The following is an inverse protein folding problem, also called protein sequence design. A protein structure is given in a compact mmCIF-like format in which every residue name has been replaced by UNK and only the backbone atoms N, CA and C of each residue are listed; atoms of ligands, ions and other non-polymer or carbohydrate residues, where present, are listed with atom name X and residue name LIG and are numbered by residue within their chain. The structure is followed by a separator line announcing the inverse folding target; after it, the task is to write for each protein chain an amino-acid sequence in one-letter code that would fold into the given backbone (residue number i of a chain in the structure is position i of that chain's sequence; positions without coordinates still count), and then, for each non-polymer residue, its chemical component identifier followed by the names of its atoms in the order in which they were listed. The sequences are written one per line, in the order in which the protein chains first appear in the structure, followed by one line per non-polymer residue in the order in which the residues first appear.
data_IF_014056927598
#
_entry.id   IF_014056927598
#
_cell.length_a   1.000
_cell.length_b   1.000
_cell.length_c   1.000
_cell.angle_alpha   90.00
_cell.angle_beta   90.00
_cell.angle_gamma   90.00
#
_symmetry.space_group_name_H-M   'P 1'
#
loop_
_entity.id
_entity.type
_entity.pdbx_description
1 polymer ?
#
# COMPACT_ATOMS: atom_id res chain seq x y z
N UNK A 1 12.86 2.82 -4.88
CA UNK A 1 11.31 2.09 -5.17
C UNK A 1 11.86 0.09 -4.97
N UNK A 2 13.48 -0.44 -5.31
CA UNK A 2 13.44 -1.67 -4.77
C UNK A 2 13.46 -1.79 -3.41
N UNK A 3 14.54 -1.23 -2.44
CA UNK A 3 14.33 -0.68 -1.12
C UNK A 3 12.98 -0.34 -0.81
N UNK A 4 12.13 0.23 -1.30
CA UNK A 4 10.66 0.30 -0.75
C UNK A 4 9.68 -1.03 -0.27
N UNK A 5 10.04 -1.71 -1.66
CA UNK A 5 9.25 -3.18 -1.54
C UNK A 5 9.82 -3.62 -0.81
N UNK A 6 11.02 -4.11 -0.31
CA UNK A 6 12.26 -4.96 0.95
C UNK A 6 11.65 -4.56 2.39
N UNK A 7 11.05 -2.93 2.61
CA UNK A 7 10.28 -3.06 3.75
C UNK A 7 8.73 -3.22 4.20
N UNK A 8 8.64 -4.20 3.17
CA UNK A 8 6.76 -4.65 3.07
C UNK A 8 7.06 -6.44 3.05
N UNK A 9 8.17 -7.01 2.72
CA UNK A 9 8.59 -8.19 2.24
C UNK A 9 9.89 -8.89 2.85
N UNK A 10 10.18 -9.57 3.48
CA UNK A 10 11.39 -10.62 3.41
C UNK A 10 11.75 -10.90 2.37
N UNK A 11 13.02 -10.87 1.47
CA UNK A 11 13.14 -11.28 0.56
C UNK A 11 12.40 -11.98 -0.33
N UNK A 12 11.64 -10.49 -1.29
CA UNK A 12 10.90 -10.98 -2.04
C UNK A 12 11.96 -11.31 -3.52
N UNK A 13 11.07 -11.74 -4.88
CA UNK A 13 11.42 -12.01 -6.00
C UNK A 13 10.77 -10.59 -6.57
N UNK A 14 11.35 -10.19 -6.93
CA UNK A 14 10.56 -8.73 -7.52
C UNK A 14 10.48 -8.91 -9.00
N UNK A 15 9.10 -9.19 -9.50
CA UNK A 15 8.72 -10.16 -10.83
C UNK A 15 8.23 -8.47 -11.98
N UNK A 16 7.70 -7.51 -11.10
CA UNK A 16 7.53 -6.66 -11.81
C UNK A 16 7.01 -5.07 -11.01
N UNK A 17 7.09 -4.06 -11.58
CA UNK A 17 6.49 -2.65 -10.96
C UNK A 17 6.47 -1.35 -12.48
N UNK A 18 5.16 -1.46 -12.15
CA UNK A 18 4.78 -1.10 -13.53
C UNK A 18 3.50 0.16 -12.96
N UNK A 19 3.69 0.97 -13.69
CA UNK A 19 2.36 2.67 -14.02
C UNK A 19 1.20 1.23 -13.87
N UNK A 20 -0.17 2.09 -13.00
CA UNK A 20 -1.05 1.20 -13.01
C UNK A 20 -1.93 1.83 -12.64
N UNK A 21 -3.38 1.88 -13.31
CA UNK A 21 -4.15 3.04 -13.86
C UNK A 21 -4.25 4.40 -14.65
N UNK A 22 -5.64 4.59 -14.14
CA UNK A 22 -5.66 6.37 -15.09
C UNK A 22 -6.01 7.41 -13.99
N UNK A 23 -5.71 7.29 -12.43
CA UNK A 23 -5.87 7.79 -11.33
C UNK A 23 -4.89 9.52 -11.47
N UNK A 24 -5.95 10.80 -11.50
CA UNK A 24 -4.78 11.95 -11.06
C UNK A 24 -4.31 12.28 -10.17
N UNK A 25 -4.72 11.92 -8.71
CA UNK A 25 -4.04 12.26 -7.57
C UNK A 25 -2.87 11.21 -7.21
N UNK A 26 -2.88 10.19 -6.96
CA UNK A 26 -2.30 9.85 -6.27
C UNK A 26 -1.19 8.94 -7.63
N UNK A 27 0.43 8.90 -7.44
CA UNK A 27 1.34 7.64 -8.24
C UNK A 27 1.03 6.75 -8.11
N UNK A 28 0.50 5.50 -9.00
CA UNK A 28 0.51 4.27 -8.32
C UNK A 28 0.36 3.06 -9.11
N UNK A 29 1.27 2.11 -8.77
CA UNK A 29 1.71 1.05 -9.46
C UNK A 29 1.52 -0.01 -8.98
N UNK A 30 1.47 -0.88 -9.81
CA UNK A 30 1.21 -2.88 -9.64
C UNK A 30 2.51 -3.38 -9.59
N UNK A 31 2.62 -3.81 -8.59
CA UNK A 31 3.65 -4.20 -7.60
C UNK A 31 3.60 -5.93 -7.64
N UNK A 32 4.39 -6.86 -8.76
CA UNK A 32 4.19 -8.18 -8.76
C UNK A 32 5.68 -8.99 -8.01
N UNK A 33 5.24 -9.45 -7.02
CA UNK A 33 6.62 -10.19 -6.03
C UNK A 33 5.92 -11.40 -6.37
N UNK A 34 6.95 -12.35 -6.40
CA UNK A 34 7.05 -13.70 -6.16
C UNK A 34 7.20 -14.14 -4.26
N UNK A 35 6.46 -14.27 -3.62
CA UNK A 35 6.35 -14.81 -2.27
C UNK A 35 6.48 -16.20 -1.88
N UNK A 36 7.71 -16.65 -1.48
CA UNK A 36 7.66 -18.59 -0.50
C UNK A 36 7.20 -19.26 -1.72
N UNK A 37 7.25 -18.69 -2.90
CA UNK A 37 7.74 -20.03 -4.29
C UNK A 37 5.94 -19.11 -5.17
N UNK A 38 5.22 -18.50 -4.34
CA UNK A 38 3.74 -17.74 -5.71
C UNK A 38 4.00 -16.49 -5.86
N UNK A 39 3.06 -16.32 -7.16
CA UNK A 39 3.54 -15.11 -7.13
C UNK A 39 1.91 -13.78 -7.06
N UNK A 40 2.45 -12.93 -6.61
CA UNK A 40 1.55 -12.52 -5.66
C UNK A 40 1.12 -10.66 -6.33
N UNK A 41 -0.19 -10.17 -6.47
CA UNK A 41 0.25 -8.85 -7.50
C UNK A 41 -0.58 -7.62 -5.65
N UNK A 42 0.25 -6.34 -5.71
CA UNK A 42 -0.36 -5.47 -4.98
C UNK A 42 0.03 -4.20 -5.82
N UNK A 43 -0.71 -3.27 -4.59
CA UNK A 43 -0.86 -1.62 -5.23
C UNK A 43 -0.21 -0.80 -4.58
N UNK A 44 0.91 -0.64 -5.15
CA UNK A 44 2.52 0.65 -4.46
C UNK A 44 1.53 1.79 -4.90
N UNK A 45 1.27 2.53 -3.52
CA UNK A 45 1.34 4.01 -3.90
C UNK A 45 2.08 5.43 -3.26
N UNK A 46 2.49 6.02 -3.95
CA UNK A 46 3.18 7.35 -3.33
C UNK A 46 1.97 8.26 -3.34
N UNK A 47 1.87 9.07 -2.22
CA UNK A 47 0.91 9.28 -1.79
C UNK A 47 0.86 11.38 -2.41
N UNK A 48 -0.07 12.21 -2.81
CA UNK A 48 0.59 12.89 -3.77
C UNK A 48 0.47 14.22 -2.28
N UNK A 49 1.89 15.01 -2.01
CA UNK A 49 1.60 16.05 -1.06
C UNK A 49 1.42 16.96 -1.48
N UNK A 50 1.09 17.04 -2.72
CA UNK A 50 0.42 18.47 -3.02
C UNK A 50 -0.94 18.95 -3.05
N UNK A 51 -1.77 17.38 -3.38
CA UNK A 51 -2.74 17.46 -2.51
C UNK A 51 -3.02 17.13 -1.38
N UNK A 52 -2.40 16.41 -0.59
CA UNK A 52 -2.67 16.05 0.74
C UNK A 52 -1.65 16.40 1.55
N UNK A 53 -1.52 17.86 2.34
CA UNK A 53 -0.93 18.72 2.57
C UNK A 53 -0.32 17.65 4.33
N UNK A 54 -0.85 16.57 4.66
CA UNK A 54 -0.82 16.15 5.53
C UNK A 54 -0.81 14.21 5.14
N UNK A 55 -0.33 13.61 4.86
CA UNK A 55 -0.29 12.51 4.08
C UNK A 55 -0.12 11.38 5.41
N UNK A 56 0.17 11.45 6.50
CA UNK A 56 0.01 10.84 7.96
C UNK A 56 -1.51 10.67 8.40
N UNK A 57 -2.02 11.63 8.06
CA UNK A 57 -3.79 11.78 8.28
C UNK A 57 -4.40 10.75 7.38
N UNK A 58 -4.08 10.86 6.23
CA UNK A 58 -4.73 10.07 5.39
C UNK A 58 -4.46 8.38 5.38
N UNK A 59 -3.35 8.63 5.78
CA UNK A 59 -2.71 6.92 6.12
C UNK A 59 -3.95 6.53 7.73
N UNK A 60 -3.64 7.35 8.44
CA UNK A 60 -4.33 7.09 9.90
C UNK A 60 -5.65 7.07 9.73
N UNK A 61 -6.64 7.98 8.93
CA UNK A 61 -8.00 7.79 8.65
C UNK A 61 -8.04 6.37 7.97
N UNK A 62 -7.35 6.25 7.01
CA UNK A 62 -6.93 5.10 6.14
C UNK A 62 -7.35 3.78 7.28
N UNK A 63 -6.64 3.41 7.95
CA UNK A 63 -6.72 2.39 9.49
C UNK A 63 -7.49 2.52 10.17
N UNK A 64 -7.88 3.88 10.68
CA UNK A 64 -9.20 3.76 11.61
C UNK A 64 -10.82 3.44 10.90
N UNK A 65 -10.61 3.80 9.67
CA UNK A 65 -12.02 3.58 8.81
C UNK A 65 -11.96 1.61 8.45
N UNK A 66 -10.70 0.93 8.36
CA UNK A 66 -10.50 -0.33 7.73
C UNK A 66 -10.65 -0.73 9.05
N UNK A 67 -10.30 -0.61 10.37
CA UNK A 67 -10.20 -1.01 11.53
C UNK A 67 -11.97 -1.08 12.39
N UNK A 68 -12.93 0.34 11.75
CA UNK A 68 -14.34 -0.29 12.15
C UNK A 68 -14.66 -0.88 11.77
N UNK A 69 -14.75 -0.98 10.35
CA UNK A 69 -14.92 -2.30 9.07
C UNK A 69 -14.83 -3.45 9.52
N UNK A 70 -13.54 -3.89 9.83
CA UNK A 70 -13.30 -5.26 10.08
C UNK A 70 -13.95 -5.70 11.46
N UNK A 71 -14.38 -4.54 12.49
CA UNK A 71 -15.29 -4.85 13.59
C UNK A 71 -17.00 -5.32 13.52
N UNK A 72 -17.09 -4.86 12.17
CA UNK A 72 -18.89 -5.39 11.57
C UNK A 72 -19.02 -6.16 11.05
N UNK A 73 -19.38 -7.26 12.22
CA UNK A 73 -19.87 -9.01 11.33
C UNK A 73 -20.93 -8.43 10.16
N UNK A 74 -20.44 -9.24 8.93
CA UNK A 74 -21.42 -8.96 7.44
C UNK A 74 -21.26 -8.11 6.95
N UNK A 75 -20.07 -7.22 6.96
CA UNK A 75 -20.10 -5.86 6.03
C UNK A 75 -20.18 -6.62 4.51
N UNK A 76 -20.90 -5.73 3.85
CA UNK A 76 -21.49 -6.09 2.45
C UNK A 76 -20.30 -5.70 1.35
N UNK A 77 -19.07 -5.05 1.73
CA UNK A 77 -18.16 -4.32 0.95
C UNK A 77 -16.56 -5.29 1.65
N UNK A 78 -16.13 -5.55 0.36
CA UNK A 78 -14.44 -5.91 0.69
C UNK A 78 -13.97 -4.17 0.99
N UNK A 79 -13.20 -4.93 2.10
CA UNK A 79 -12.39 -4.01 3.31
C UNK A 79 -11.07 -3.70 2.76
N UNK A 80 -10.91 -2.63 2.19
CA UNK A 80 -9.45 -1.89 1.76
C UNK A 80 -8.74 -1.79 2.94
N UNK A 81 -7.49 -2.80 3.43
CA UNK A 81 -6.40 -3.22 4.52
C UNK A 81 -5.68 -2.50 4.13
N UNK A 82 -4.64 -1.83 4.67
CA UNK A 82 -3.22 -1.69 4.39
C UNK A 82 -2.60 -2.58 4.66
N UNK A 83 -1.65 -3.16 4.10
CA UNK A 83 -0.52 -3.74 3.90
C UNK A 83 0.53 -3.25 5.25
N UNK A 84 0.82 -3.74 6.22
CA UNK A 84 2.37 -3.22 7.10
C UNK A 84 3.39 -3.91 6.31
N UNK A 85 4.18 -2.82 7.01
CA UNK A 85 5.82 -3.11 6.77
C UNK A 85 6.06 -4.32 7.61
N UNK A 86 7.22 -4.89 7.34
CA UNK A 86 7.99 -5.56 8.30
C UNK A 86 8.45 -5.15 10.27
N UNK A 87 8.17 -4.10 10.06
CA UNK A 87 8.28 -3.21 11.55
C UNK A 87 6.78 -2.50 11.94
N UNK A 88 5.55 -3.16 11.25
CA UNK A 88 3.96 -2.87 11.68
C UNK A 88 3.39 -1.40 11.39
N UNK A 89 4.68 -0.83 10.49
CA UNK A 89 3.76 0.61 10.33
C UNK A 89 2.91 0.29 8.58
N UNK A 90 2.17 1.68 8.57
CA UNK A 90 1.66 1.09 7.01
C UNK A 90 2.18 1.75 6.32
N UNK A 91 3.22 2.82 6.27
CA UNK A 91 3.53 3.69 5.05
C UNK A 91 5.16 3.62 5.31
N UNK A 92 5.82 3.92 4.41
CA UNK A 92 7.16 4.23 3.97
C UNK A 92 7.33 5.63 3.64
N UNK A 93 8.51 6.51 4.54
CA UNK A 93 8.72 7.41 3.90
C UNK A 93 10.02 7.51 3.55
N UNK A 94 10.56 7.49 1.94
CA UNK A 94 11.77 7.64 1.41
C UNK A 94 11.96 8.71 1.15
N UNK A 95 12.51 10.05 0.74
CA UNK A 95 13.36 10.79 0.25
C UNK A 95 11.87 11.83 0.45
N UNK A 96 11.42 11.81 1.38
CA UNK A 96 10.13 13.30 1.81
C UNK A 96 8.63 12.41 1.14
N UNK A 97 9.15 11.23 0.27
CA UNK A 97 7.81 11.35 0.04
C UNK A 97 7.22 10.18 0.34
N UNK A 98 5.24 9.84 0.74
CA UNK A 98 5.20 8.57 1.56
C UNK A 98 4.72 7.09 0.56
N UNK A 99 4.63 6.39 0.81
CA UNK A 99 4.72 5.34 -0.29
C UNK A 99 3.51 4.64 1.26
N UNK A 100 2.84 3.91 0.70
CA UNK A 100 1.42 2.56 1.15
C UNK A 100 1.61 1.74 0.34
N UNK A 101 1.28 0.56 0.54
CA UNK A 101 0.94 -1.11 0.19
C UNK A 101 -0.49 -1.31 0.31
N UNK A 102 -1.12 -1.50 -0.84
CA UNK A 102 -2.44 -2.15 -0.76
C UNK A 102 -2.87 -3.17 -1.27
N UNK A 103 -3.62 -4.42 -1.02
CA UNK A 103 -3.86 -5.28 -1.68
C UNK A 103 -4.44 -5.23 -3.22
N UNK A 104 -3.99 -5.92 -4.18
CA UNK A 104 -4.77 -6.23 -5.41
C UNK A 104 -5.94 -6.90 -5.69
N UNK A 105 -6.71 -6.02 -5.75
CA UNK A 105 -8.73 -6.64 -5.89
C UNK A 105 -8.97 -6.38 -6.89
#
# INVERSE_FOLDING_TARGET
MQHIVHQFFSHPDLLALIPFGGGHINQTYQLMVKLAGQQKAFILQQINQQVFKQPLQVIDNMRAVSQHIAQKPHYPLYNLTMMPTLTGDYYIMEEGNYWRLLPFI
#
